data_IF_090784120458
#
_entry.id   IF_090784120458
#
_cell.length_a   1.000
_cell.length_b   1.000
_cell.length_c   1.000
_cell.angle_alpha   90.00
_cell.angle_beta   90.00
_cell.angle_gamma   90.00
#
_symmetry.space_group_name_H-M   'P 1'
#
loop_
_entity.id
_entity.type
_entity.pdbx_description
1 polymer ?
#
# COMPACT_ATOMS: atom_id res chain seq x y z
N UNK A 1 -15.82 33.56 -12.08
CA UNK A 1 -15.27 32.85 -13.44
C UNK A 1 -14.16 31.91 -13.18
N UNK A 2 -12.81 32.49 -12.48
CA UNK A 2 -11.82 31.74 -12.25
C UNK A 2 -11.38 31.12 -11.56
N UNK A 3 -12.31 31.19 -10.45
CA UNK A 3 -12.33 29.82 -9.27
C UNK A 3 -12.93 28.74 -9.08
N UNK A 4 -14.40 29.28 -10.32
CA UNK A 4 -15.23 28.12 -10.81
C UNK A 4 -14.65 27.08 -11.71
N UNK A 5 -13.40 27.67 -12.51
CA UNK A 5 -12.63 26.93 -13.16
C UNK A 5 -11.58 26.51 -12.48
N UNK A 6 -10.95 27.00 -11.44
CA UNK A 6 -9.80 26.07 -10.77
C UNK A 6 -10.58 25.15 -10.09
N UNK A 7 -11.29 24.97 -9.88
CA UNK A 7 -12.11 23.76 -8.74
C UNK A 7 -12.65 23.04 -9.64
N UNK A 8 -13.05 23.43 -10.95
CA UNK A 8 -13.57 22.29 -11.85
C UNK A 8 -12.04 21.41 -12.40
N UNK A 9 -10.94 22.21 -12.83
CA UNK A 9 -9.57 21.74 -13.04
C UNK A 9 -9.15 20.53 -12.44
N UNK A 10 -8.98 21.13 -10.66
CA UNK A 10 -8.68 20.05 -9.77
C UNK A 10 -9.49 18.83 -9.44
N UNK A 11 -10.98 19.02 -9.96
CA UNK A 11 -11.70 17.96 -9.74
C UNK A 11 -11.22 17.17 -10.82
N UNK A 12 -11.52 17.29 -12.12
CA UNK A 12 -11.13 16.72 -13.25
C UNK A 12 -9.75 15.79 -12.74
N UNK A 13 -8.88 16.17 -12.85
CA UNK A 13 -7.58 15.80 -12.73
C UNK A 13 -7.55 15.02 -11.11
N UNK A 14 -8.02 15.56 -10.70
CA UNK A 14 -8.26 14.27 -8.91
C UNK A 14 -9.07 13.04 -9.78
N UNK A 15 -10.33 12.72 -10.50
CA UNK A 15 -11.09 11.78 -11.26
C UNK A 15 -9.49 10.98 -11.90
N UNK A 16 -8.81 11.76 -12.36
CA UNK A 16 -8.05 11.15 -13.82
C UNK A 16 -7.12 10.40 -12.78
N UNK A 17 -6.29 11.21 -11.65
CA UNK A 17 -5.56 10.51 -10.88
C UNK A 17 -6.09 8.88 -10.04
N UNK A 18 -7.26 9.25 -9.91
CA UNK A 18 -7.96 8.50 -9.09
C UNK A 18 -7.89 7.14 -10.35
N UNK A 19 -8.29 7.15 -11.65
CA UNK A 19 -8.80 6.23 -12.50
C UNK A 19 -7.60 5.44 -12.85
N UNK A 20 -6.18 6.50 -13.03
CA UNK A 20 -5.20 5.92 -13.46
C UNK A 20 -5.07 5.01 -12.51
N UNK A 21 -5.00 4.75 -10.72
CA UNK A 21 -4.47 4.48 -9.61
C UNK A 21 -5.15 3.12 -10.25
N UNK A 22 -6.72 3.04 -10.35
CA UNK A 22 -7.63 1.75 -10.23
C UNK A 22 -7.21 0.94 -11.77
N UNK A 23 -6.98 1.43 -12.44
CA UNK A 23 -7.03 0.84 -13.77
C UNK A 23 -5.01 0.61 -13.58
N UNK A 24 -4.35 1.07 -13.11
CA UNK A 24 -2.72 0.73 -12.90
C UNK A 24 -2.84 -0.79 -11.99
N UNK A 25 -3.30 -0.64 -10.79
CA UNK A 25 -3.38 -1.13 -9.75
C UNK A 25 -3.00 -3.23 -9.73
N UNK A 26 -4.48 -3.38 -10.67
CA UNK A 26 -4.76 -4.89 -11.01
C UNK A 26 -3.67 -5.41 -12.04
N UNK A 27 -3.07 -4.22 -13.21
CA UNK A 27 -1.96 -4.60 -13.75
C UNK A 27 -0.27 -4.80 -12.87
N UNK A 28 -0.29 -4.24 -12.32
CA UNK A 28 1.21 -4.03 -11.27
C UNK A 28 0.26 -5.87 -10.13
N UNK A 29 -0.30 -6.03 -9.89
CA UNK A 29 -0.51 -7.38 -9.54
C UNK A 29 0.00 -8.40 -10.30
N UNK A 30 -1.03 -8.59 -11.42
CA UNK A 30 -0.31 -9.14 -13.07
C UNK A 30 0.73 -9.24 -13.17
N UNK A 31 1.98 -8.57 -12.74
CA UNK A 31 3.38 -8.54 -13.26
C UNK A 31 4.07 -8.56 -11.66
N UNK A 32 3.76 -8.71 -10.58
CA UNK A 32 4.50 -9.32 -9.42
C UNK A 32 3.92 -10.65 -9.91
N UNK A 33 2.57 -11.54 -10.03
CA UNK A 33 2.23 -12.82 -10.55
C UNK A 33 3.23 -13.37 -10.90
N UNK A 34 3.57 -12.80 -12.47
CA UNK A 34 4.31 -13.19 -13.61
C UNK A 34 5.85 -13.17 -13.37
N UNK A 35 6.31 -12.34 -12.55
CA UNK A 35 7.73 -11.91 -11.64
C UNK A 35 7.74 -13.32 -11.12
N UNK A 36 6.95 -13.79 -10.36
CA UNK A 36 7.29 -14.82 -9.43
C UNK A 36 7.30 -16.16 -10.39
N UNK A 37 6.39 -16.30 -10.47
CA UNK A 37 6.71 -17.67 -11.75
C UNK A 37 7.71 -17.86 -12.71
N UNK A 38 8.37 -16.69 -13.20
CA UNK A 38 9.83 -16.51 -13.61
C UNK A 38 10.51 -16.87 -12.55
N UNK A 39 10.63 -16.65 -11.36
CA UNK A 39 11.36 -17.36 -10.55
C UNK A 39 11.57 -18.76 -10.02
N UNK A 40 10.48 -19.15 -10.09
CA UNK A 40 10.12 -20.77 -9.64
C UNK A 40 10.01 -21.41 -11.13
N UNK A 41 10.53 -20.65 -12.25
CA UNK A 41 10.59 -21.55 -13.79
C UNK A 41 9.29 -21.96 -14.01
N UNK A 42 8.11 -21.39 -14.09
CA UNK A 42 6.81 -22.31 -14.38
C UNK A 42 6.58 -21.24 -15.11
N UNK A 43 5.21 -21.06 -16.51
CA UNK A 43 4.32 -20.56 -16.64
C UNK A 43 3.21 -19.89 -16.05
N UNK A 44 3.61 -18.52 -16.03
CA UNK A 44 2.86 -17.52 -14.95
C UNK A 44 1.35 -17.49 -15.80
N UNK A 45 0.61 -16.90 -15.05
CA UNK A 45 -0.83 -16.15 -15.52
C UNK A 45 -0.02 -14.79 -16.76
N UNK A 46 -1.63 -14.87 -17.12
CA UNK A 46 -1.77 -13.34 -17.81
C UNK A 46 -0.94 -12.36 -17.29
N UNK A 47 -0.80 -11.35 -17.22
CA UNK A 47 -0.33 -10.12 -16.91
C UNK A 47 -1.82 -9.31 -16.47
N UNK A 48 -2.49 -9.62 -17.55
CA UNK A 48 -4.21 -9.13 -17.81
C UNK A 48 -5.05 -10.06 -16.78
N UNK A 49 -4.45 -11.01 -16.01
CA UNK A 49 -5.46 -11.68 -15.33
C UNK A 49 -6.27 -11.26 -14.20
N UNK A 50 -5.94 -10.28 -13.33
CA UNK A 50 -6.23 -9.83 -11.99
C UNK A 50 -7.47 -8.70 -12.69
N UNK A 51 -7.30 -8.63 -13.90
CA UNK A 51 -8.88 -8.24 -14.56
C UNK A 51 -10.01 -8.58 -14.60
N UNK A 52 -9.78 -9.69 -15.59
CA UNK A 52 -10.65 -10.84 -16.13
C UNK A 52 -11.38 -12.02 -14.23
N UNK A 53 -10.30 -11.64 -13.46
CA UNK A 53 -10.72 -12.55 -12.23
C UNK A 53 -11.60 -11.02 -11.20
N UNK A 54 -11.09 -10.19 -11.32
CA UNK A 54 -11.96 -9.20 -10.45
C UNK A 54 -13.58 -8.86 -11.85
N UNK A 55 -13.78 -9.11 -12.93
CA UNK A 55 -15.02 -9.07 -13.80
C UNK A 55 -15.64 -10.48 -12.81
N UNK A 56 -15.13 -11.50 -13.59
CA UNK A 56 -15.32 -12.73 -13.18
C UNK A 56 -16.21 -12.81 -11.99
N UNK A 57 -15.71 -12.08 -10.62
CA UNK A 57 -16.17 -11.70 -9.13
C UNK A 57 -17.22 -11.35 -9.37
N UNK A 58 -17.00 -9.91 -10.11
CA UNK A 58 -18.84 -9.15 -9.96
C UNK A 58 -19.30 -9.66 -10.67
N UNK A 59 -19.95 -10.94 -11.15
CA UNK A 59 -20.28 -11.46 -12.25
C UNK A 59 -21.23 -12.26 -11.22
N UNK A 60 -20.54 -12.97 -10.37
CA UNK A 60 -21.05 -13.68 -9.01
C UNK A 60 -21.88 -13.98 -8.83
N UNK A 61 -22.92 -14.65 -8.17
CA UNK A 61 -23.75 -14.31 -7.24
C UNK A 61 -22.96 -13.98 -5.98
N UNK A 62 -23.66 -13.48 -4.64
CA UNK A 62 -22.89 -13.21 -3.34
C UNK A 62 -23.77 -14.54 -2.31
N UNK A 63 -22.84 -15.10 -1.86
CA UNK A 63 -23.69 -15.64 -0.57
C UNK A 63 -23.23 -15.18 0.69
N UNK A 64 -23.85 -14.84 1.43
CA UNK A 64 -23.89 -14.19 2.53
C UNK A 64 -24.66 -15.04 3.96
N UNK A 65 -23.43 -15.00 4.70
CA UNK A 65 -24.10 -16.09 6.03
C UNK A 65 -25.36 -15.27 7.07
N UNK A 66 -25.72 -16.34 7.55
CA UNK A 66 -27.13 -15.84 8.52
C UNK A 66 -26.53 -15.15 9.30
N UNK A 67 -25.56 -14.97 10.05
CA UNK A 67 -24.74 -14.72 11.02
C UNK A 67 -24.16 -13.40 10.87
N UNK A 68 -24.56 -13.16 9.41
CA UNK A 68 -23.61 -11.86 8.92
C UNK A 68 -24.35 -10.38 9.55
N UNK A 69 -23.79 -9.48 10.63
CA UNK A 69 -24.43 -8.02 10.74
C UNK A 69 -23.49 -6.75 9.78
N UNK A 70 -24.76 -5.68 9.54
CA UNK A 70 -24.45 -4.85 8.83
C UNK A 70 -23.16 -4.48 8.50
N UNK A 71 -21.96 -4.55 9.39
CA UNK A 71 -20.59 -4.50 9.21
C UNK A 71 -20.29 -5.45 7.97
N UNK A 72 -20.47 -6.64 7.98
CA UNK A 72 -20.41 -7.32 6.87
C UNK A 72 -20.51 -6.60 5.47
N UNK A 73 -21.57 -6.04 5.24
CA UNK A 73 -22.17 -5.05 3.93
C UNK A 73 -21.58 -4.22 3.87
N UNK A 74 -20.89 -3.75 5.24
CA UNK A 74 -20.37 -2.37 5.12
C UNK A 74 -18.60 -1.99 4.60
N UNK A 75 -18.23 -3.41 5.33
CA UNK A 75 -16.91 -3.38 4.87
C UNK A 75 -16.10 -3.45 3.55
N UNK A 76 -16.80 -4.36 2.72
CA UNK A 76 -16.42 -4.02 1.41
C UNK A 76 -15.90 -2.57 0.95
N UNK A 77 -17.16 -1.56 1.26
CA UNK A 77 -17.55 -0.40 0.94
C UNK A 77 -16.45 0.64 1.46
N UNK A 78 -16.40 -0.01 3.00
CA UNK A 78 -15.20 1.13 3.59
C UNK A 78 -14.02 0.75 3.49
N UNK A 79 -13.63 -0.47 2.87
CA UNK A 79 -11.93 -1.23 2.92
C UNK A 79 -11.63 -0.06 1.52
N UNK A 80 -12.57 -0.09 0.45
CA UNK A 80 -12.36 0.26 -0.88
C UNK A 80 -12.94 2.22 -0.29
N UNK A 81 -13.44 2.60 -0.41
CA UNK A 81 -13.20 3.87 -0.14
C UNK A 81 -12.33 4.56 1.29
N UNK A 82 -11.62 3.93 2.09
CA UNK A 82 -10.30 3.98 2.62
C UNK A 82 -9.24 4.03 1.88
N UNK A 83 -9.20 2.92 0.99
CA UNK A 83 -8.00 2.97 0.23
C UNK A 83 -7.96 3.72 -0.74
N UNK A 84 -8.97 4.49 -1.05
CA UNK A 84 -9.43 5.65 -2.46
C UNK A 84 -8.97 6.50 -1.52
N UNK A 85 -9.30 7.09 -0.31
CA UNK A 85 -9.09 8.25 0.34
C UNK A 85 -7.42 8.33 0.55
N UNK A 86 -6.32 7.35 0.68
CA UNK A 86 -4.86 6.36 0.99
C UNK A 86 -4.65 7.41 -0.50
N UNK A 87 -5.49 7.24 -1.51
CA UNK A 87 -4.86 7.34 -3.29
C UNK A 87 -4.95 8.90 -3.25
N UNK A 88 -5.73 9.06 -2.90
CA UNK A 88 -5.62 10.46 -2.81
C UNK A 88 -4.63 12.06 -2.24
N UNK A 89 -4.21 11.19 -1.00
CA UNK A 89 -3.31 12.06 -0.30
C UNK A 89 -1.17 11.78 -0.91
N UNK A 90 -1.35 10.19 -1.95
CA UNK A 90 -0.37 9.92 -2.05
C UNK A 90 -0.12 10.85 -3.80
N UNK A 91 1.06 11.32 -3.66
CA UNK A 91 1.57 11.86 -5.03
C UNK A 91 2.61 10.83 -6.14
N UNK A 92 1.46 11.07 -7.33
CA UNK A 92 1.98 10.02 -8.07
C UNK A 92 3.01 10.78 -9.49
N UNK A 93 2.59 10.62 -10.83
CA UNK A 93 3.67 10.91 -11.27
C UNK A 93 3.37 12.34 -11.67
N UNK A 94 2.61 13.36 -11.80
CA UNK A 94 2.61 14.53 -11.74
C UNK A 94 3.04 15.22 -10.35
N UNK A 95 3.70 14.66 -9.49
CA UNK A 95 4.02 15.46 -8.44
C UNK A 95 3.09 16.42 -7.23
N UNK A 96 1.68 15.91 -7.84
CA UNK A 96 0.97 16.96 -6.78
C UNK A 96 -0.11 15.33 -6.75
N UNK A 97 -0.26 15.98 -5.19
CA UNK A 97 -2.06 14.90 -4.68
C UNK A 97 -2.98 15.34 -4.27
N UNK A 98 -4.41 15.17 -4.51
CA UNK A 98 -5.50 15.67 -4.84
C UNK A 98 -5.64 16.49 -3.32
N UNK A 99 -5.56 15.37 -2.26
CA UNK A 99 -5.54 16.25 -1.15
C UNK A 99 -4.96 16.79 -0.45
N UNK A 100 -3.76 17.24 -1.32
CA UNK A 100 -2.03 18.02 -0.50
C UNK A 100 -2.35 18.97 0.34
N UNK A 101 -3.95 19.62 0.19
CA UNK A 101 -3.65 20.69 1.46
C UNK A 101 -4.31 20.10 2.91
N UNK A 102 -4.74 18.99 2.98
CA UNK A 102 -6.07 18.38 3.93
C UNK A 102 -5.29 17.16 4.31
N UNK A 103 -4.59 16.52 3.68
CA UNK A 103 -3.84 14.85 3.90
C UNK A 103 -2.11 15.17 4.20
N UNK A 104 -1.77 14.36 4.95
CA UNK A 104 -0.89 14.44 5.61
C UNK A 104 -0.27 12.60 6.18
N UNK A 105 0.35 12.42 6.53
CA UNK A 105 1.17 11.10 7.07
C UNK A 105 -0.03 10.67 7.62
N UNK A 106 -0.46 11.30 8.90
CA UNK A 106 -1.36 10.68 9.29
C UNK A 106 -2.65 9.89 9.04
N UNK A 107 -3.15 10.95 7.98
CA UNK A 107 -4.63 10.25 7.18
C UNK A 107 -4.04 9.23 6.47
N UNK A 108 -2.87 8.96 5.54
CA UNK A 108 -2.73 8.07 5.10
C UNK A 108 -2.57 6.91 5.90
N UNK A 109 -1.86 7.08 7.49
CA UNK A 109 -1.80 5.78 8.58
C UNK A 109 -3.15 5.24 8.72
N UNK A 110 -3.70 6.21 8.91
CA UNK A 110 -5.95 6.28 9.49
C UNK A 110 -6.54 5.75 8.41
N UNK A 111 -5.72 5.84 7.26
CA UNK A 111 -6.96 5.09 5.92
C UNK A 111 -6.38 3.98 6.47
N UNK A 112 -5.63 3.65 6.35
CA UNK A 112 -5.23 1.90 6.32
C UNK A 112 -5.71 1.13 7.97
N UNK A 113 -5.41 1.78 8.83
CA UNK A 113 -5.96 1.22 10.19
C UNK A 113 -7.78 1.40 9.93
N UNK A 114 -7.82 2.06 9.46
CA UNK A 114 -9.65 1.80 9.11
C UNK A 114 -10.04 1.19 8.15
N UNK A 115 -9.44 0.25 7.01
CA UNK A 115 -9.52 -0.93 6.28
C UNK A 115 -9.17 -1.89 7.65
N UNK A 116 -8.35 -1.81 7.86
CA UNK A 116 -7.49 -3.26 8.97
C UNK A 116 -8.81 -3.22 9.66
N UNK A 117 -9.40 -2.34 10.76
CA UNK A 117 -10.36 -2.06 11.82
C UNK A 117 -11.54 -2.91 10.76
N UNK A 118 -12.43 -2.51 9.74
CA UNK A 118 -13.50 -3.12 9.19
C UNK A 118 -13.20 -4.73 8.43
N UNK A 119 -11.78 -4.55 8.30
CA UNK A 119 -11.82 -6.36 7.72
C UNK A 119 -12.14 -7.01 9.29
N UNK A 120 -11.38 -6.71 10.36
CA UNK A 120 -11.13 -7.34 11.97
C UNK A 120 -12.56 -7.66 12.04
N UNK A 121 -13.43 -6.94 12.19
CA UNK A 121 -14.63 -7.04 12.77
C UNK A 121 -15.60 -7.70 12.00
N UNK A 122 -15.31 -7.54 10.53
CA UNK A 122 -15.86 -8.19 9.48
C UNK A 122 -15.53 -9.97 9.60
N UNK A 123 -14.34 -10.34 10.18
CA UNK A 123 -13.72 -11.30 9.81
C UNK A 123 -14.13 -11.97 11.81
N UNK A 124 -14.60 -11.34 12.34
CA UNK A 124 -15.08 -11.90 13.75
C UNK A 124 -16.62 -12.37 13.85
N UNK A 125 -17.42 -11.65 12.58
CA UNK A 125 -18.95 -12.19 12.94
C UNK A 125 -19.36 -13.18 11.98
N UNK A 126 -18.66 -13.83 11.12
CA UNK A 126 -18.70 -14.94 10.29
C UNK A 126 -19.36 -16.08 10.63
N UNK A 127 -19.57 -16.32 12.53
CA UNK A 127 -19.54 -17.74 13.22
C UNK A 127 -18.36 -18.47 12.85
N UNK A 128 -17.45 -18.30 11.74
CA UNK A 128 -16.32 -19.32 11.79
C UNK A 128 -15.09 -19.25 12.12
N UNK A 129 -14.61 -20.23 12.66
CA UNK A 129 -13.15 -20.50 13.88
C UNK A 129 -12.44 -19.66 12.81
N UNK A 130 -11.93 -19.82 11.59
CA UNK A 130 -10.85 -18.98 10.97
C UNK A 130 -10.93 -17.52 10.78
N UNK A 131 -11.68 -16.97 10.60
CA UNK A 131 -12.06 -15.72 10.44
C UNK A 131 -11.51 -14.59 11.94
N UNK A 132 -12.04 -15.44 12.83
CA UNK A 132 -11.87 -15.00 14.35
C UNK A 132 -9.92 -15.34 14.32
N UNK A 133 -9.40 -16.30 14.17
CA UNK A 133 -8.33 -16.45 14.37
C UNK A 133 -7.09 -15.47 13.31
N UNK A 134 -7.76 -15.03 11.80
CA UNK A 134 -7.14 -14.43 10.82
C UNK A 134 -7.31 -13.12 11.71
N UNK A 135 -8.41 -12.24 12.04
CA UNK A 135 -8.50 -11.00 12.85
C UNK A 135 -7.34 -10.83 14.17
N UNK A 136 -7.62 -12.18 15.00
CA UNK A 136 -6.54 -12.18 16.17
C UNK A 136 -4.87 -12.14 15.89
N UNK A 137 -4.88 -12.30 14.55
CA UNK A 137 -3.17 -12.38 13.96
C UNK A 137 -2.93 -11.29 13.37
N UNK A 138 -3.84 -10.79 12.36
CA UNK A 138 -3.83 -9.20 11.51
C UNK A 138 -4.11 -8.47 12.76
N UNK A 139 -4.50 -8.37 13.88
CA UNK A 139 -4.41 -7.42 14.77
C UNK A 139 -3.28 -7.37 15.55
N UNK A 140 -2.52 -8.86 15.43
CA UNK A 140 -1.20 -8.82 16.39
C UNK A 140 0.16 -8.26 15.33
N UNK A 141 -0.02 -8.34 14.19
CA UNK A 141 0.58 -7.91 13.29
C UNK A 141 0.82 -5.98 13.00
N UNK A 142 -0.10 -5.95 12.88
CA UNK A 142 -1.20 -4.53 12.95
C UNK A 142 -0.82 -3.61 13.55
N UNK A 143 -0.53 -3.95 14.87
CA UNK A 143 -0.37 -3.58 16.77
C UNK A 143 1.28 -3.25 16.27
N UNK A 144 1.98 -3.94 15.43
CA UNK A 144 3.79 -3.99 15.80
C UNK A 144 3.56 -3.01 14.00
N UNK A 145 3.34 -2.95 12.67
CA UNK A 145 3.55 -2.83 11.58
C UNK A 145 2.89 -1.14 11.68
N UNK A 146 1.70 -0.41 12.66
CA UNK A 146 1.41 1.04 12.11
C UNK A 146 1.96 1.74 13.14
N UNK A 147 2.75 1.63 14.18
CA UNK A 147 3.97 2.54 14.81
C UNK A 147 5.09 2.61 14.21
N UNK A 148 4.95 1.56 13.23
CA UNK A 148 6.44 1.84 12.36
C UNK A 148 6.46 2.22 10.85
N UNK A 149 5.42 1.91 10.95
CA UNK A 149 5.02 3.07 9.64
C UNK A 149 4.92 4.61 9.82
N UNK A 150 4.35 4.70 10.90
CA UNK A 150 4.20 6.15 11.17
C UNK A 150 5.61 6.90 11.75
N UNK A 151 6.56 6.08 12.51
CA UNK A 151 7.44 6.02 13.10
C UNK A 151 8.78 6.68 11.54
N UNK A 152 8.60 5.95 10.63
CA UNK A 152 9.33 5.80 9.40
C UNK A 152 8.52 6.70 8.97
N UNK A 153 7.84 7.41 8.50
CA UNK A 153 7.49 8.57 7.84
C UNK A 153 7.48 9.80 8.64
N UNK A 154 7.06 10.02 9.84
CA UNK A 154 7.66 10.97 10.41
C UNK A 154 9.05 11.26 10.72
N UNK A 155 10.11 10.41 10.83
CA UNK A 155 11.56 10.73 10.33
C UNK A 155 11.58 11.67 8.78
N UNK A 156 11.05 11.07 7.76
CA UNK A 156 11.03 11.70 6.84
C UNK A 156 10.37 12.58 6.63
N UNK A 157 9.15 13.02 7.57
CA UNK A 157 8.40 14.83 8.01
C UNK A 157 9.97 15.18 8.55
N UNK A 158 10.48 15.02 9.42
CA UNK A 158 11.86 16.19 10.85
C UNK A 158 12.62 16.33 9.09
N UNK A 159 13.10 15.13 8.34
CA UNK A 159 13.75 15.77 7.31
C UNK A 159 13.72 17.06 6.26
N UNK A 160 12.76 16.77 5.93
CA UNK A 160 11.52 17.51 4.89
C UNK A 160 10.93 18.87 5.47
N UNK A 161 10.84 18.98 6.96
CA UNK A 161 10.32 19.61 7.51
C UNK A 161 8.83 19.67 6.96
N UNK A 162 7.86 18.95 6.82
CA UNK A 162 6.59 19.22 6.09
C UNK A 162 6.10 17.26 6.47
N UNK A 163 4.73 17.32 6.91
CA UNK A 163 3.56 16.55 7.18
C UNK A 163 3.17 15.66 5.68
N UNK A 164 3.17 16.65 4.92
CA UNK A 164 2.39 16.28 3.76
C UNK A 164 3.12 15.22 2.67
N UNK A 165 2.34 14.10 2.58
CA UNK A 165 3.48 13.40 1.89
C UNK A 165 4.05 13.96 0.20
N UNK A 166 3.03 15.02 -0.58
CA UNK A 166 3.75 15.60 -1.51
C UNK A 166 4.85 16.64 -1.22
N UNK A 167 4.53 17.16 -0.21
CA UNK A 167 5.98 18.20 0.20
C UNK A 167 6.91 17.27 0.56
N UNK A 168 6.62 16.38 1.31
CA UNK A 168 7.95 14.92 1.38
C UNK A 168 8.63 14.48 -0.21
N UNK A 169 8.10 14.52 -1.02
CA UNK A 169 8.45 13.96 -2.30
C UNK A 169 9.19 15.27 -2.82
N UNK A 170 8.46 16.40 -2.65
CA UNK A 170 9.12 17.49 -3.51
C UNK A 170 10.35 17.89 -2.48
N UNK A 171 10.57 18.05 -1.38
CA UNK A 171 11.75 18.10 -0.66
C UNK A 171 13.05 17.28 -0.57
N UNK A 172 12.69 15.98 -0.82
CA UNK A 172 13.20 14.74 -1.21
C UNK A 172 14.63 14.80 -2.17
N UNK A 173 14.06 16.07 -2.99
CA UNK A 173 14.89 15.88 -4.64
C UNK A 173 16.42 16.60 -3.96
N UNK A 174 16.27 17.54 -2.81
CA UNK A 174 17.38 18.22 -2.38
C UNK A 174 18.23 17.57 -1.73
N UNK A 175 17.53 16.38 -1.49
CA UNK A 175 18.54 15.44 0.16
C UNK A 175 19.03 14.61 -0.59
N UNK A 176 20.04 14.51 -0.35
CA UNK A 176 21.04 13.32 -0.99
C UNK A 176 20.17 11.60 -0.59
N UNK A 177 20.27 11.28 -1.80
CA UNK A 177 19.80 9.44 -1.30
C UNK A 177 20.93 8.45 -0.97
N UNK A 178 22.09 9.25 -0.09
CA UNK A 178 22.63 8.48 0.46
C UNK A 178 22.81 8.94 2.00
N UNK A 179 21.71 9.39 2.34
CA UNK A 179 21.69 10.23 3.46
C UNK A 179 21.13 9.37 4.59
N UNK A 180 22.05 9.11 5.65
CA UNK A 180 21.79 7.63 6.64
C UNK A 180 20.27 7.70 7.42
N UNK A 181 19.74 8.68 7.88
CA UNK A 181 18.51 8.56 8.35
C UNK A 181 17.03 8.19 7.37
N UNK A 182 17.56 8.64 6.21
CA UNK A 182 16.38 8.40 5.13
C UNK A 182 16.52 6.91 4.74
N UNK A 183 17.98 6.32 4.53
CA UNK A 183 18.23 4.64 4.36
C UNK A 183 17.63 4.27 5.03
N UNK A 184 17.74 4.67 6.79
CA UNK A 184 17.40 3.95 7.89
C UNK A 184 15.56 3.73 7.97
N UNK A 185 15.30 5.20 7.80
CA UNK A 185 13.37 4.95 7.39
C UNK A 185 13.29 4.14 6.19
N UNK A 186 14.14 4.02 5.06
CA UNK A 186 14.04 3.64 4.11
C UNK A 186 13.85 1.52 4.48
N UNK A 187 14.64 1.12 4.96
CA UNK A 187 14.67 0.13 5.80
C UNK A 187 13.08 -0.05 6.07
N UNK A 188 13.05 0.49 7.02
CA UNK A 188 11.45 0.56 8.06
C UNK A 188 10.60 0.58 7.15
N UNK A 189 10.29 1.41 6.09
CA UNK A 189 9.14 1.52 5.05
C UNK A 189 9.34 0.48 4.49
N UNK A 190 10.62 0.02 3.92
CA UNK A 190 10.26 -2.01 3.26
C UNK A 190 9.70 -2.54 3.89
N UNK A 191 10.39 -2.67 5.37
CA UNK A 191 9.94 -4.01 5.77
C UNK A 191 8.28 -4.17 6.03
N UNK A 192 7.96 -2.83 6.86
CA UNK A 192 6.57 -2.45 7.14
C UNK A 192 5.62 -2.94 5.72
N UNK A 193 5.72 -2.45 4.45
CA UNK A 193 5.39 -2.76 3.14
C UNK A 193 5.23 -4.05 3.06
N UNK A 194 6.07 -5.19 3.57
CA UNK A 194 6.55 -6.30 3.28
C UNK A 194 5.00 -7.16 4.24
N UNK A 195 4.60 -6.83 5.46
CA UNK A 195 4.17 -6.85 6.28
C UNK A 195 2.76 -6.34 6.32
N UNK A 196 2.56 -5.06 5.56
CA UNK A 196 1.34 -4.28 5.35
C UNK A 196 0.60 -4.73 3.79
N UNK A 197 1.68 -5.47 2.83
CA UNK A 197 0.76 -5.80 1.43
C UNK A 197 0.88 -7.43 1.60
N UNK A 198 0.99 -8.56 3.15
CA UNK A 198 0.57 -9.85 3.45
C UNK A 198 1.15 -10.54 2.52
N UNK A 199 2.49 -10.41 2.69
CA UNK A 199 3.89 -10.95 1.29
C UNK A 199 4.91 -11.77 2.35
N UNK A 200 5.24 -12.53 1.36
CA UNK A 200 6.44 -13.46 2.31
C UNK A 200 7.69 -12.23 2.46
N UNK A 201 7.89 -12.42 4.00
CA UNK A 201 8.39 -13.75 4.68
C UNK A 201 7.01 -13.59 5.80
N UNK A 202 6.42 -12.25 5.71
CA UNK A 202 5.08 -12.58 7.15
C UNK A 202 3.86 -13.22 6.40
N UNK A 203 3.46 -13.07 5.97
CA UNK A 203 2.30 -13.73 5.16
C UNK A 203 2.25 -14.51 3.24
N UNK A 204 1.55 -15.54 3.23
CA UNK A 204 1.69 -16.05 2.04
C UNK A 204 0.04 -16.07 1.61
N UNK A 205 -0.03 -15.14 0.12
CA UNK A 205 -1.48 -15.05 0.12
C UNK A 205 -1.61 -16.22 -1.14
N UNK A 206 -0.61 -16.39 -1.23
CA UNK A 206 -0.76 -17.80 -2.48
C UNK A 206 -1.46 -19.70 -1.76
N UNK A 207 -1.63 -19.48 -0.28
CA UNK A 207 -1.82 -20.41 0.73
C UNK A 207 -3.12 -20.22 1.61
N UNK A 208 -4.15 -20.88 0.96
CA UNK A 208 -5.49 -20.73 1.73
C UNK A 208 -5.40 -22.43 2.64
N UNK A 209 -4.17 -22.53 3.35
CA UNK A 209 -3.96 -23.55 4.50
C UNK A 209 -4.66 -23.01 5.35
N UNK A 210 -6.12 -23.29 5.64
CA UNK A 210 -6.69 -22.08 6.72
C UNK A 210 -6.15 -21.95 8.33
N UNK A 211 -5.31 -23.51 9.06
CA UNK A 211 -4.47 -22.56 10.11
C UNK A 211 -3.49 -21.61 9.94
N UNK A 212 -2.89 -21.40 8.85
CA UNK A 212 -1.36 -20.50 8.77
C UNK A 212 -1.90 -19.18 7.95
N UNK A 213 -3.23 -19.02 7.92
CA UNK A 213 -3.57 -17.86 7.34
C UNK A 213 -3.90 -16.56 7.67
N UNK A 214 -3.78 -15.18 7.38
CA UNK A 214 -3.39 -14.24 8.42
C UNK A 214 -4.39 -13.51 7.98
N UNK A 215 -4.34 -13.18 6.77
CA UNK A 215 -4.73 -11.98 6.26
C UNK A 215 -6.41 -12.74 5.20
N UNK A 216 -6.22 -13.87 4.19
CA UNK A 216 -7.07 -14.36 3.97
C UNK A 216 -8.04 -15.36 4.51
N UNK A 217 -7.48 -15.56 5.75
CA UNK A 217 -8.60 -15.70 6.91
C UNK A 217 -10.09 -15.12 7.24
N UNK A 218 -9.51 -13.54 7.12
CA UNK A 218 -10.38 -12.94 7.50
C UNK A 218 -11.65 -12.71 6.17
N UNK A 219 -11.26 -12.98 5.14
CA UNK A 219 -11.87 -12.96 3.68
C UNK A 219 -12.66 -14.16 3.28
N UNK A 220 -12.61 -15.33 4.24
CA UNK A 220 -12.88 -16.50 3.80
C UNK A 220 -14.50 -16.77 3.68
N UNK A 221 -15.14 -16.10 4.13
CA UNK A 221 -16.99 -15.62 4.47
C UNK A 221 -17.49 -14.89 2.84
N UNK A 222 -16.59 -14.09 2.27
CA UNK A 222 -16.91 -13.03 1.64
C UNK A 222 -16.76 -13.78 -0.25
N UNK A 223 -18.47 -13.58 -0.89
CA UNK A 223 -18.38 -14.19 -2.13
C UNK A 223 -18.22 -13.28 -3.25
N UNK A 224 -18.44 -13.55 -4.11
CA UNK A 224 -18.88 -12.62 -5.05
C UNK A 224 -18.20 -11.29 -5.46
N UNK A 225 -19.17 -10.23 -5.97
CA UNK A 225 -18.92 -8.83 -5.78
C UNK A 225 -18.19 -8.00 -4.57
N UNK A 226 -18.82 -8.17 -3.45
CA UNK A 226 -17.71 -7.84 -2.11
C UNK A 226 -16.88 -8.13 -2.19
N UNK A 227 -16.35 -9.55 -2.35
CA UNK A 227 -14.63 -10.15 -2.33
C UNK A 227 -13.98 -9.72 -3.53
N UNK A 228 -14.84 -9.33 -4.51
CA UNK A 228 -14.22 -8.63 -5.68
C UNK A 228 -13.62 -7.19 -5.03
N UNK A 229 -14.37 -6.36 -4.42
CA UNK A 229 -14.15 -5.25 -4.02
C UNK A 229 -12.88 -4.78 -2.90
N UNK A 230 -13.13 -5.78 -1.95
CA UNK A 230 -11.79 -6.47 -1.13
C UNK A 230 -10.58 -6.26 -1.41
N UNK A 231 -10.20 -7.54 -2.61
CA UNK A 231 -9.44 -8.15 -3.48
C UNK A 231 -9.03 -6.38 -4.60
N UNK A 232 -9.78 -5.50 -4.79
CA UNK A 232 -9.43 -4.72 -5.43
C UNK A 232 -8.89 -3.63 -4.88
N UNK A 233 -9.36 -3.22 -3.59
CA UNK A 233 -9.05 -2.36 -2.19
C UNK A 233 -7.50 -3.24 -2.11
N UNK A 234 -6.88 -4.48 -1.45
CA UNK A 234 -5.86 -4.71 -1.88
C UNK A 234 -4.87 -4.66 -2.62
N UNK A 235 -5.04 -4.36 -3.87
CA UNK A 235 -4.19 -4.27 -4.74
C UNK A 235 -4.18 -2.64 -4.90
N UNK A 236 -5.27 -2.53 -4.80
CA UNK A 236 -4.90 -0.57 -4.86
C UNK A 236 -3.78 -0.10 -3.73
N UNK A 237 -4.29 -1.09 -2.35
CA UNK A 237 -2.82 -0.79 -1.03
C UNK A 237 -1.80 -1.03 -1.80
N UNK A 238 -1.26 -2.11 -2.14
CA UNK A 238 -0.17 -2.12 -2.96
C UNK A 238 0.53 -1.76 -3.62
N UNK A 239 -0.73 -1.08 -4.53
CA UNK A 239 0.29 -0.04 -5.79
C UNK A 239 0.43 1.63 -4.71
N UNK A 240 -0.31 1.76 -3.91
CA UNK A 240 -0.17 3.06 -2.93
C UNK A 240 1.04 2.83 -2.22
N UNK A 241 1.39 1.93 -1.83
CA UNK A 241 2.70 1.83 -0.70
C UNK A 241 3.85 1.78 -1.65
N UNK A 242 3.99 1.01 -3.14
CA UNK A 242 4.84 0.86 -4.08
C UNK A 242 5.14 2.20 -4.47
N UNK A 243 4.24 3.00 -4.97
CA UNK A 243 4.51 4.43 -5.09
C UNK A 243 5.06 5.07 -4.08
N UNK A 244 4.44 5.58 -3.23
CA UNK A 244 5.06 5.95 -1.73
C UNK A 244 6.58 5.43 -1.30
N UNK A 245 6.99 3.97 -1.90
CA UNK A 245 8.55 3.79 -2.12
C UNK A 245 8.72 4.19 -2.94
N UNK A 246 8.45 4.16 -4.06
CA UNK A 246 9.04 4.83 -5.54
C UNK A 246 9.43 6.57 -4.96
N UNK A 247 8.59 7.22 -4.79
CA UNK A 247 8.74 8.46 -4.12
C UNK A 247 10.04 9.19 -3.40
N UNK A 248 9.99 7.95 -2.27
CA UNK A 248 11.00 8.83 -1.36
C UNK A 248 12.20 7.90 -2.06
N UNK A 249 12.47 7.12 -2.72
CA UNK A 249 13.55 6.41 -3.07
C UNK A 249 14.20 7.30 -4.21
N UNK A 250 12.91 7.58 -5.32
CA UNK A 250 13.85 8.12 -6.29
C UNK A 250 12.71 9.21 -6.94
N UNK A 251 12.53 10.52 -5.74
CA UNK A 251 11.61 11.20 -6.16
C UNK A 251 11.58 12.54 -7.38
N UNK A 252 12.88 11.52 -8.26
CA UNK A 252 13.01 12.72 -9.11
C UNK A 252 12.04 12.43 -10.58
N UNK A 253 11.70 13.43 -11.33
CA UNK A 253 10.93 12.72 -12.55
C UNK A 253 9.13 13.22 -12.44
N UNK A 254 8.99 14.28 -11.99
CA UNK A 254 7.60 14.38 -11.75
C UNK A 254 7.31 15.77 -12.26
N UNK A 255 6.09 15.76 -13.33
CA UNK A 255 5.82 16.76 -14.22
C UNK A 255 6.64 18.16 -13.83
N UNK A 256 6.79 18.79 -14.10
CA UNK A 256 6.83 20.15 -13.48
C UNK A 256 5.79 21.45 -14.57
N UNK A 257 4.78 22.19 -14.01
CA UNK A 257 3.90 22.42 -14.88
C UNK A 257 4.05 23.08 -16.34
N UNK A 258 5.26 23.40 -17.36
CA UNK A 258 5.76 23.56 -18.04
C UNK A 258 6.12 22.44 -19.50
N UNK A 259 6.07 20.99 -18.46
CA UNK A 259 6.00 19.66 -19.69
C UNK A 259 5.07 19.80 -20.54
N UNK A 260 4.87 20.02 -21.87
CA UNK A 260 4.19 19.48 -22.55
C UNK A 260 4.04 17.77 -22.65
N UNK A 261 3.03 17.64 -23.51
CA UNK A 261 2.57 16.12 -23.89
C UNK A 261 3.61 15.07 -23.99
N UNK A 262 4.43 15.53 -24.07
CA UNK A 262 6.13 14.02 -23.98
C UNK A 262 6.69 14.51 -22.93
N UNK A 263 6.70 15.09 -22.26
CA UNK A 263 6.88 15.58 -20.40
C UNK A 263 5.99 14.81 -19.67
N UNK A 264 4.49 14.82 -19.78
CA UNK A 264 3.86 13.53 -19.34
C UNK A 264 3.87 12.36 -19.79
N UNK A 265 4.02 11.76 -20.85
CA UNK A 265 4.67 10.75 -21.43
C UNK A 265 5.42 10.15 -20.77
N UNK A 266 6.60 11.10 -20.62
CA UNK A 266 8.43 10.94 -20.00
C UNK A 266 7.92 10.39 -18.09
N UNK A 267 7.18 10.93 -17.38
CA UNK A 267 7.04 10.88 -16.18
C UNK A 267 6.45 10.13 -16.13
N UNK A 268 4.96 9.31 -16.54
CA UNK A 268 4.32 8.38 -16.45
C UNK A 268 5.00 6.84 -17.00
N UNK A 269 5.88 7.28 -17.60
CA UNK A 269 6.60 5.99 -17.87
C UNK A 269 7.66 5.76 -16.96
N UNK A 270 8.34 7.00 -16.63
CA UNK A 270 9.43 7.06 -15.59
C UNK A 270 9.11 6.31 -13.70
N UNK A 271 7.66 7.02 -13.75
CA UNK A 271 6.98 6.17 -12.07
C UNK A 271 6.67 5.13 -12.73
N UNK A 272 5.92 4.50 -13.96
CA UNK A 272 5.52 3.30 -13.95
C UNK A 272 6.59 1.90 -13.97
N UNK A 273 8.14 2.47 -14.62
CA UNK A 273 9.25 2.12 -14.56
C UNK A 273 9.39 1.87 -12.57
N UNK A 274 10.08 2.80 -12.04
CA UNK A 274 9.93 2.65 -10.79
C UNK A 274 9.25 1.79 -9.94
N UNK A 275 7.79 1.84 -10.36
CA UNK A 275 7.13 0.53 -9.84
C UNK A 275 7.04 -0.84 -9.91
N UNK A 276 7.47 -0.76 -11.18
CA UNK A 276 7.84 -1.90 -11.91
C UNK A 276 9.02 -2.40 -11.58
N UNK A 277 10.02 -1.83 -11.23
CA UNK A 277 10.91 -2.38 -10.46
C UNK A 277 10.96 -2.60 -9.19
N UNK A 278 10.28 -1.50 -8.43
CA UNK A 278 9.81 -2.60 -6.92
C UNK A 278 9.21 -3.57 -6.61
N UNK A 279 8.05 -3.84 -7.57
CA UNK A 279 7.06 -4.91 -7.66
C UNK A 279 8.16 -6.15 -8.14
N UNK A 280 8.84 -6.23 -9.02
CA UNK A 280 10.10 -6.70 -9.10
C UNK A 280 10.46 -7.63 -7.62
N UNK A 281 11.35 -6.39 -7.43
CA UNK A 281 12.23 -6.65 -5.97
C UNK A 281 11.45 -7.49 -4.94
N UNK A 282 10.70 -6.84 -4.71
CA UNK A 282 9.33 -7.65 -3.80
C UNK A 282 8.69 -9.01 -4.49
N UNK A 283 8.73 -9.46 -5.50
CA UNK A 283 8.34 -10.54 -6.33
C UNK A 283 9.59 -11.45 -6.08
N UNK A 284 11.04 -11.04 -6.38
CA UNK A 284 12.22 -11.65 -6.15
C UNK A 284 12.35 -12.19 -4.62
N UNK A 285 12.05 -11.22 -3.47
CA UNK A 285 11.52 -11.43 -2.01
C UNK A 285 10.99 -12.43 -1.65
N UNK A 286 10.18 -12.46 -2.46
CA UNK A 286 8.75 -12.93 -1.72
C UNK A 286 9.73 -14.64 -2.73
N UNK A 287 10.17 -15.04 -3.80
CA UNK A 287 11.09 -16.20 -4.19
C UNK A 287 12.08 -16.50 -3.35
N UNK A 288 12.82 -15.82 -2.64
CA UNK A 288 13.96 -16.03 -2.06
C UNK A 288 14.00 -16.28 -0.89
N UNK A 289 12.81 -15.80 0.17
CA UNK A 289 12.62 -15.71 1.47
C UNK A 289 11.13 -17.23 1.67
N UNK A 290 11.18 -17.89 2.62
CA UNK A 290 10.09 -18.47 2.98
C UNK A 290 9.57 -18.04 4.09
N UNK A 291 8.39 -17.99 4.42
CA UNK A 291 7.21 -17.80 5.33
C UNK A 291 7.55 -17.87 6.66
N UNK A 292 7.97 -17.00 7.49
CA UNK A 292 8.19 -16.95 8.79
C UNK A 292 6.75 -17.71 9.64
N UNK A 293 7.29 -18.22 10.90
CA UNK A 293 6.42 -18.64 11.58
C UNK A 293 5.70 -17.24 12.35
N UNK A 294 4.44 -16.83 12.78
CA UNK A 294 3.65 -16.11 13.24
C UNK A 294 4.51 -15.55 14.53
N UNK A 295 5.04 -16.43 15.42
CA UNK A 295 5.60 -16.46 16.65
C UNK A 295 6.83 -15.66 16.35
N UNK A 296 7.40 -15.71 15.01
CA UNK A 296 8.56 -14.77 14.93
C UNK A 296 8.19 -13.50 14.62
N UNK A 297 7.58 -13.05 13.57
CA UNK A 297 6.70 -11.31 13.15
C UNK A 297 7.21 -10.78 14.29
N UNK A 298 6.88 -10.80 15.20
CA UNK A 298 7.62 -9.42 16.03
C UNK A 298 9.19 -9.46 16.14
N UNK A 299 10.01 -10.41 16.10
CA UNK A 299 11.36 -10.29 15.92
C UNK A 299 11.74 -9.39 14.39
N UNK A 300 11.01 -9.67 13.52
CA UNK A 300 11.33 -9.07 11.95
C UNK A 300 10.57 -7.30 12.51
N UNK A 301 8.97 -7.07 12.74
CA UNK A 301 8.84 -5.88 12.92
C UNK A 301 9.39 -5.17 13.88
N UNK A 302 10.10 -5.50 15.09
CA UNK A 302 11.11 -4.91 15.86
C UNK A 302 12.18 -4.30 15.42
N UNK A 303 13.11 -5.29 14.55
CA UNK A 303 13.36 -4.76 13.69
C UNK A 303 13.73 -3.60 13.15
N UNK A 304 12.37 -3.28 12.16
CA UNK A 304 11.77 -2.24 11.88
C UNK A 304 11.93 -1.03 12.30
N UNK A 305 11.04 -1.04 13.92
CA UNK A 305 11.27 0.00 14.62
C UNK A 305 12.26 0.48 15.10
N UNK A 306 12.97 -0.69 15.54
CA UNK A 306 14.39 0.02 15.66
C UNK A 306 15.26 0.96 14.65
N UNK A 307 14.64 0.49 13.59
CA UNK A 307 15.74 0.67 12.29
C UNK A 307 15.15 2.62 12.34
N UNK A 308 13.38 2.78 12.76
CA UNK A 308 13.08 3.56 12.51
C UNK A 308 13.47 4.83 12.94
N UNK A 309 13.77 4.48 15.16
CA UNK A 309 14.29 4.75 15.90
C UNK A 309 15.58 5.01 15.89
N UNK A 310 16.20 4.26 15.22
CA UNK A 310 18.24 4.55 15.20
C UNK A 310 18.06 5.70 13.92
N UNK A 311 16.77 5.75 12.87
CA UNK A 311 16.95 7.26 11.69
C UNK A 311 16.88 7.87 12.75
N UNK A 312 15.62 8.42 13.72
CA UNK A 312 15.57 9.57 14.32
C UNK A 312 16.67 10.14 15.28
N UNK A 313 17.21 9.17 15.82
CA UNK A 313 18.32 9.37 17.13
C UNK A 313 19.42 10.03 16.28
N UNK A 314 20.20 8.96 14.32
CA UNK A 314 20.70 10.06 14.11
C UNK A 314 20.60 11.36 13.16
N UNK A 315 19.56 10.98 12.73
CA UNK A 315 18.88 12.57 12.12
C UNK A 315 19.11 13.80 13.11
N UNK A 316 19.14 13.34 14.82
CA UNK A 316 18.66 14.68 15.64
C UNK A 316 20.24 14.50 16.11
N UNK A 317 21.30 13.58 16.08
CA UNK A 317 22.60 13.66 16.06
C UNK A 317 23.24 14.65 15.01
N UNK A 318 22.87 14.51 13.39
CA UNK A 318 23.40 15.13 12.69
C UNK A 318 22.90 16.61 12.55
N UNK A 319 22.09 17.01 13.49
CA UNK A 319 21.49 18.22 13.27
C UNK A 319 21.99 18.94 14.48
N UNK A 320 22.78 18.74 15.43
CA UNK A 320 23.08 19.22 16.05
C UNK A 320 22.40 19.91 17.48
N UNK A 321 21.42 18.97 17.65
CA UNK A 321 20.38 19.50 19.08
C UNK A 321 20.48 18.68 20.37
N UNK A 322 22.10 17.78 19.97
CA UNK A 322 22.58 17.83 21.76
C UNK A 322 23.82 18.59 22.09
#
# INVERSE_FOLDING_TARGET
MDELYAVLTRLLMGLGHLALILVVAPLLQGFIKKSKAFWQMRQGPSILQPYRDLRKMMKKEELISEHASWIFFLTPRVAFAATLMAALVIPNAWGWAPLSGWGDLFLFGASLGLVRLFLTLAGLEGAGTFGGMGSSRELFVGLLTEPALLLGLIVLAFITETTSLQGMAASLLNVSPIFIPRILALITLGMVSVAEMGRIPMDNPDTHLELTMIHEGMLLEYTGPSLALLNFSEQVKQLLLLILMAQIIWPSGLITGDDGFLGILWALGFAGVKVAVLGFFFATAESLFVKRRLFRAPHFLATSTASAILALVSLWIIRGQI
#
